data_IF_301014695315
#
_entry.id   IF_301014695315
#
_cell.length_a   1.000
_cell.length_b   1.000
_cell.length_c   1.000
_cell.angle_alpha   90.00
_cell.angle_beta   90.00
_cell.angle_gamma   90.00
#
_symmetry.space_group_name_H-M   'P 1'
#
loop_
_entity.id
_entity.type
_entity.pdbx_description
1 polymer ?
#
# COMPACT_ATOMS: atom_id res chain seq x y z
N UNK A 1 8.52 50.83 -23.24
CA UNK A 1 7.80 49.75 -23.01
C UNK A 1 8.47 48.18 -22.86
N UNK A 2 8.89 48.14 -21.88
CA UNK A 2 9.59 47.08 -20.74
C UNK A 2 8.85 45.87 -21.10
N UNK A 3 9.12 45.28 -21.94
CA UNK A 3 8.44 43.79 -22.35
C UNK A 3 8.47 42.60 -20.86
N UNK A 4 7.59 42.55 -20.02
CA UNK A 4 7.14 41.85 -19.07
C UNK A 4 7.78 40.32 -19.23
N UNK A 5 9.34 39.74 -18.89
CA UNK A 5 8.93 38.50 -19.64
C UNK A 5 8.34 37.06 -18.51
N UNK A 6 7.72 36.29 -19.18
CA UNK A 6 6.81 35.57 -18.41
C UNK A 6 7.57 34.95 -17.48
N UNK A 7 6.73 34.87 -15.88
CA UNK A 7 7.68 34.25 -14.76
C UNK A 7 7.71 32.72 -15.04
N UNK A 8 9.02 32.37 -14.93
CA UNK A 8 9.29 30.90 -14.70
C UNK A 8 8.21 29.98 -14.16
N UNK A 9 7.81 29.06 -14.68
CA UNK A 9 6.79 28.07 -13.76
C UNK A 9 7.79 27.81 -12.20
N UNK A 10 7.70 28.71 -11.05
CA UNK A 10 8.18 27.82 -10.23
C UNK A 10 7.65 26.53 -9.97
N UNK A 11 8.75 24.86 -10.01
CA UNK A 11 8.53 23.96 -9.87
C UNK A 11 7.91 23.84 -8.34
N UNK A 12 6.85 24.05 -8.07
CA UNK A 12 6.75 23.59 -6.68
C UNK A 12 7.51 22.31 -6.34
N UNK A 13 7.89 22.15 -5.35
CA UNK A 13 8.44 20.54 -4.92
C UNK A 13 7.27 19.69 -4.47
N UNK A 14 6.90 18.87 -5.21
CA UNK A 14 6.20 17.76 -4.82
C UNK A 14 5.94 17.57 -3.61
N UNK A 15 4.84 17.87 -2.47
CA UNK A 15 4.98 17.81 -1.38
C UNK A 15 4.09 16.40 -1.27
N UNK A 16 4.19 15.82 -0.11
CA UNK A 16 3.36 15.06 0.54
C UNK A 16 1.63 15.75 0.28
N UNK A 17 0.35 14.92 -0.42
CA UNK A 17 -0.28 15.06 -0.23
C UNK A 17 -0.97 14.80 0.63
N UNK A 18 -0.59 13.61 1.87
CA UNK A 18 -1.23 13.30 2.81
C UNK A 18 0.01 12.69 4.02
N UNK A 19 1.00 13.98 4.95
CA UNK A 19 1.43 13.74 5.27
C UNK A 19 1.54 12.63 6.67
N UNK A 20 0.36 12.98 7.13
CA UNK A 20 0.23 12.52 8.55
C UNK A 20 -0.45 10.93 7.91
N UNK A 21 -0.82 10.39 7.02
CA UNK A 21 -1.32 9.24 6.85
C UNK A 21 0.27 8.42 6.43
N UNK A 22 0.87 9.04 5.29
CA UNK A 22 2.07 8.48 4.90
C UNK A 22 3.41 8.46 6.08
N UNK A 23 3.32 9.35 7.16
CA UNK A 23 3.87 9.08 8.81
C UNK A 23 3.50 7.98 9.30
N UNK A 24 2.07 7.78 10.13
CA UNK A 24 1.46 6.65 10.42
C UNK A 24 1.38 5.10 9.52
N UNK A 25 1.23 5.16 8.57
CA UNK A 25 1.78 4.15 7.71
C UNK A 25 2.98 3.16 7.68
N UNK A 26 3.97 4.54 7.74
CA UNK A 26 5.23 3.62 7.79
C UNK A 26 5.75 3.43 9.68
N UNK A 27 5.22 4.81 10.41
CA UNK A 27 5.18 3.88 12.12
C UNK A 27 4.99 3.00 12.37
N UNK A 28 4.11 2.16 11.76
CA UNK A 28 3.29 1.24 12.75
C UNK A 28 4.06 0.28 11.91
N UNK A 29 4.88 -0.13 11.12
CA UNK A 29 5.82 -1.14 10.27
C UNK A 29 7.06 -0.55 11.21
N UNK A 30 7.74 0.23 10.98
CA UNK A 30 8.90 0.44 11.96
C UNK A 30 8.60 0.10 13.58
N UNK A 31 7.16 0.57 14.20
CA UNK A 31 6.98 0.03 15.48
C UNK A 31 6.74 -1.64 15.69
N UNK A 32 6.14 -2.10 15.04
CA UNK A 32 5.86 -3.52 14.80
C UNK A 32 7.58 -3.92 14.76
N UNK A 33 8.16 -3.87 14.26
CA UNK A 33 10.24 -4.37 13.92
C UNK A 33 10.72 -3.84 15.08
N UNK A 34 11.06 -2.48 15.63
CA UNK A 34 11.34 -2.36 16.96
C UNK A 34 11.11 -3.20 18.31
N UNK A 35 9.76 -3.22 18.65
CA UNK A 35 8.92 -3.86 19.55
C UNK A 35 9.63 -5.15 19.79
N UNK A 36 9.19 -5.59 18.40
CA UNK A 36 9.91 -7.05 18.39
C UNK A 36 11.09 -7.71 18.72
N UNK A 37 12.36 -6.40 18.30
CA UNK A 37 13.65 -6.99 18.61
C UNK A 37 13.77 -5.91 20.05
N UNK A 38 13.15 -5.23 20.09
CA UNK A 38 13.37 -4.81 22.11
C UNK A 38 12.72 -5.78 22.77
N UNK A 39 11.41 -6.08 22.49
CA UNK A 39 11.13 -7.43 23.61
C UNK A 39 12.22 -8.74 23.52
N UNK A 40 12.55 -9.21 22.12
CA UNK A 40 13.91 -9.92 22.42
C UNK A 40 15.05 -9.77 23.12
N UNK A 41 15.40 -8.80 23.81
CA UNK A 41 16.05 -7.93 24.39
C UNK A 41 16.00 -7.85 25.98
N UNK A 42 15.14 -7.29 26.50
CA UNK A 42 14.78 -6.89 27.32
C UNK A 42 13.83 -7.72 28.71
N UNK A 43 12.24 -8.62 27.51
CA UNK A 43 11.91 -9.04 28.01
C UNK A 43 11.81 -11.12 27.94
N UNK A 44 11.28 -11.33 29.27
CA UNK A 44 11.97 -13.16 29.06
C UNK A 44 10.02 -13.42 29.50
N UNK A 45 9.09 -12.98 29.25
CA UNK A 45 8.12 -13.06 28.77
C UNK A 45 7.29 -13.47 27.41
N UNK A 46 7.77 -14.21 26.92
CA UNK A 46 7.30 -14.66 25.73
C UNK A 46 5.58 -14.14 25.24
N UNK A 47 4.83 -14.53 26.11
CA UNK A 47 3.18 -14.02 25.84
C UNK A 47 2.96 -12.85 25.79
N UNK A 48 3.69 -11.91 26.90
CA UNK A 48 3.79 -10.37 26.55
C UNK A 48 4.19 -10.08 25.31
N UNK A 49 5.49 -10.50 25.08
CA UNK A 49 6.05 -9.92 23.76
C UNK A 49 5.17 -10.41 22.83
N UNK A 50 4.71 -11.42 22.52
CA UNK A 50 4.08 -11.94 21.35
C UNK A 50 2.78 -11.16 21.23
N UNK A 51 1.73 -11.03 22.26
CA UNK A 51 0.52 -10.04 22.20
C UNK A 51 1.36 -8.33 22.00
N UNK A 52 1.93 -8.00 22.40
CA UNK A 52 2.59 -6.79 21.91
C UNK A 52 2.75 -6.57 20.50
N UNK A 53 3.31 -7.49 19.66
CA UNK A 53 4.06 -7.54 18.70
C UNK A 53 2.60 -7.59 17.37
N UNK A 54 2.01 -8.88 17.85
CA UNK A 54 1.12 -9.23 17.18
C UNK A 54 -0.12 -8.23 16.78
N UNK A 55 -0.31 -7.01 17.92
CA UNK A 55 -1.33 -5.94 18.15
C UNK A 55 -0.74 -4.77 17.45
N UNK A 56 0.41 -4.47 17.15
CA UNK A 56 0.98 -3.78 16.47
C UNK A 56 0.87 -3.95 15.09
N UNK A 57 1.16 -5.22 14.64
CA UNK A 57 0.80 -6.22 13.15
C UNK A 57 -0.71 -6.10 12.44
N UNK A 58 -1.43 -6.34 13.46
CA UNK A 58 -2.87 -6.07 13.45
C UNK A 58 -3.01 -4.79 12.73
N UNK A 59 -2.72 -3.57 13.69
CA UNK A 59 -2.85 -2.09 13.76
C UNK A 59 -2.26 -1.85 12.32
N UNK A 60 -0.69 -2.33 12.02
CA UNK A 60 -0.31 -1.91 10.81
C UNK A 60 -1.32 -2.80 9.41
N UNK A 61 -1.85 -3.88 9.66
CA UNK A 61 -2.39 -4.59 8.33
C UNK A 61 -3.63 -3.90 8.30
N UNK A 62 -4.29 -3.34 9.13
CA UNK A 62 -5.86 -2.62 8.97
C UNK A 62 -5.37 -0.76 9.11
N UNK A 63 -4.51 -0.38 9.29
CA UNK A 63 -4.04 0.74 8.60
C UNK A 63 -3.69 0.88 7.49
N UNK A 64 -2.76 -0.05 6.69
CA UNK A 64 -2.42 -0.28 5.63
C UNK A 64 -3.81 -0.55 4.66
N UNK A 65 -4.86 -1.47 4.82
CA UNK A 65 -5.87 -2.08 4.15
C UNK A 65 -7.12 -1.03 4.26
N UNK A 66 -7.35 -0.06 4.92
CA UNK A 66 -8.06 0.70 4.93
C UNK A 66 -8.11 2.12 5.11
N UNK A 67 -7.24 2.60 5.24
CA UNK A 67 -6.34 4.03 5.31
C UNK A 67 -5.78 4.10 4.35
N UNK A 68 -4.72 3.83 4.39
CA UNK A 68 -3.31 4.12 3.38
C UNK A 68 -3.86 3.96 2.29
N UNK A 69 -4.26 2.57 1.87
CA UNK A 69 -4.64 2.21 0.62
C UNK A 69 -5.60 3.28 -0.01
N UNK A 70 -6.53 3.76 0.27
CA UNK A 70 -7.97 4.73 0.72
C UNK A 70 -7.03 6.53 -0.30
N UNK A 71 -5.90 6.20 0.92
CA UNK A 71 -5.86 8.31 0.78
C UNK A 71 -4.75 8.01 -0.21
N UNK A 72 -3.69 7.56 0.05
CA UNK A 72 -2.03 7.24 -0.55
C UNK A 72 -2.14 6.73 -2.06
N UNK A 73 -2.97 5.41 -2.30
CA UNK A 73 -3.18 5.19 -3.78
C UNK A 73 -4.59 5.03 -4.32
N UNK A 74 -5.46 5.57 -3.79
CA UNK A 74 -7.06 5.17 -4.24
C UNK A 74 -7.34 4.03 -4.61
N UNK A 75 -6.85 3.16 -3.91
CA UNK A 75 -7.07 1.51 -4.12
C UNK A 75 -7.82 1.14 -2.75
N UNK A 76 -8.63 -0.02 -3.44
CA UNK A 76 -9.79 -0.71 -2.32
C UNK A 76 -9.88 -1.46 -2.59
N UNK A 77 -9.47 -2.88 -1.74
CA UNK A 77 -10.20 -4.52 -1.85
C UNK A 77 -10.42 -4.78 -1.02
N UNK A 78 -11.49 -5.94 -1.06
CA UNK A 78 -12.46 -6.61 -0.49
C UNK A 78 -12.67 -7.81 -0.79
N UNK A 79 -13.50 -9.26 -0.01
CA UNK A 79 -13.88 -10.37 -0.72
C UNK A 79 -14.96 -10.22 -0.30
N UNK A 80 -16.32 -10.62 -1.18
CA UNK A 80 -17.55 -11.01 -0.93
C UNK A 80 -17.96 -12.18 -1.27
N UNK A 81 -18.57 -12.60 -0.19
CA UNK A 81 -18.60 -14.22 0.09
C UNK A 81 -20.27 -14.31 -1.01
N UNK A 82 -20.36 -14.90 -2.00
CA UNK A 82 -21.94 -15.15 -2.17
C UNK A 82 -21.99 -16.82 -2.40
N UNK A 83 -23.32 -17.04 -2.35
CA UNK A 83 -23.75 -18.07 -2.91
C UNK A 83 -22.62 -19.17 -4.02
N UNK A 84 -22.42 -18.18 -4.58
CA UNK A 84 -21.96 -18.73 -5.82
C UNK A 84 -20.01 -19.22 -5.37
N UNK A 85 -19.54 -18.18 -4.55
CA UNK A 85 -18.18 -18.52 -4.02
C UNK A 85 -17.86 -17.13 -3.90
N UNK A 86 -16.65 -16.94 -3.53
CA UNK A 86 -15.80 -16.06 -3.41
C UNK A 86 -15.58 -14.76 -4.03
N UNK A 87 -15.81 -13.66 -4.25
CA UNK A 87 -15.78 -12.78 -5.32
C UNK A 87 -15.18 -11.50 -4.82
N UNK A 88 -13.72 -11.49 -5.45
CA UNK A 88 -12.60 -10.53 -5.05
C UNK A 88 -13.15 -9.26 -5.87
N UNK A 89 -13.41 -8.26 -5.04
CA UNK A 89 -13.42 -6.20 -5.77
C UNK A 89 -12.61 -5.96 -5.82
N UNK A 90 -12.03 -5.44 -6.58
CA UNK A 90 -10.87 -4.12 -6.65
C UNK A 90 -12.01 -2.58 -7.15
N UNK A 91 -11.82 -1.82 -6.15
CA UNK A 91 -11.80 -0.61 -6.39
C UNK A 91 -10.85 0.39 -6.79
N UNK A 92 -10.95 1.52 -7.73
CA UNK A 92 -10.14 2.87 -7.83
C UNK A 92 -10.95 3.84 -7.94
N UNK A 93 -10.18 5.47 -7.37
CA UNK A 93 -10.78 6.57 -7.17
C UNK A 93 -11.68 6.52 -9.13
N UNK A 94 -12.92 7.09 -8.60
CA UNK A 94 -13.26 7.76 -10.19
C UNK A 94 -12.77 8.67 -10.95
N UNK A 95 -13.10 8.86 -12.00
CA UNK A 95 -12.48 9.58 -13.27
C UNK A 95 -12.61 10.92 -12.57
N UNK A 96 -11.30 12.16 -12.22
CA UNK A 96 -11.55 13.64 -12.09
C UNK A 96 -11.22 13.80 -10.38
N UNK A 97 -11.37 12.67 -9.79
CA UNK A 97 -10.90 12.58 -8.15
C UNK A 97 -9.25 11.87 -8.10
N UNK A 98 -9.08 11.42 -9.17
CA UNK A 98 -7.72 10.84 -9.29
C UNK A 98 -6.75 11.71 -9.02
N UNK A 99 -5.95 12.79 -8.44
CA UNK A 99 -5.54 13.58 -8.14
C UNK A 99 -4.22 12.86 -6.71
N UNK A 100 -3.80 11.96 -7.78
CA UNK A 100 -2.66 11.03 -6.24
C UNK A 100 -1.91 11.54 -6.65
N UNK A 101 -1.37 12.06 -5.11
CA UNK A 101 0.45 12.49 -5.28
C UNK A 101 1.12 11.45 -5.50
N UNK A 102 2.35 11.77 -6.30
CA UNK A 102 3.47 10.56 -6.98
C UNK A 102 4.28 9.99 -5.18
N UNK A 103 4.43 11.13 -4.55
CA UNK A 103 5.30 10.81 -3.46
C UNK A 103 4.51 9.92 -2.32
N UNK A 104 2.95 10.21 -2.48
CA UNK A 104 2.70 9.11 -1.41
C UNK A 104 2.25 7.85 -1.84
N UNK A 105 1.98 7.70 -3.58
CA UNK A 105 2.18 6.37 -3.72
C UNK A 105 3.56 5.79 -3.81
N UNK A 106 4.75 6.55 -3.94
CA UNK A 106 5.86 6.12 -3.69
C UNK A 106 6.00 5.31 -2.32
N UNK A 107 5.73 6.08 -1.09
CA UNK A 107 5.95 5.88 0.01
C UNK A 107 5.14 4.70 0.35
N UNK A 108 4.00 4.45 0.09
CA UNK A 108 3.05 3.59 -0.02
C UNK A 108 3.56 2.23 -0.19
N UNK A 109 3.87 2.23 -1.72
CA UNK A 109 4.26 0.79 -2.74
C UNK A 109 5.78 0.07 -1.94
N UNK A 110 6.98 1.71 -1.72
CA UNK A 110 7.83 0.81 -1.23
C UNK A 110 8.08 0.20 -0.11
N UNK A 111 6.87 1.21 0.64
CA UNK A 111 6.80 0.45 2.64
C UNK A 111 6.23 -0.94 2.54
N UNK A 112 5.35 -1.21 1.66
CA UNK A 112 4.35 -2.61 1.10
C UNK A 112 5.36 -3.34 1.03
N UNK A 113 6.31 -3.67 -0.52
CA UNK A 113 6.85 -4.40 -0.66
C UNK A 113 8.18 -4.30 -0.01
N UNK A 114 8.74 -3.67 1.12
CA UNK A 114 9.73 -4.03 1.76
C UNK A 114 9.40 -4.78 3.43
N UNK A 115 7.99 -4.41 3.72
CA UNK A 115 7.59 -4.94 4.84
C UNK A 115 7.62 -6.74 5.26
N UNK A 116 7.54 -6.89 3.92
CA UNK A 116 7.08 -9.04 3.90
C UNK A 116 9.15 -9.37 3.95
N UNK A 117 9.94 -8.55 2.67
CA UNK A 117 11.37 -8.93 2.97
C UNK A 117 11.40 -8.44 4.45
N UNK A 118 11.66 -7.92 5.12
CA UNK A 118 12.13 -7.25 6.28
C UNK A 118 11.97 -8.77 7.11
N UNK A 119 10.61 -9.18 7.45
CA UNK A 119 10.26 -9.85 7.84
C UNK A 119 10.78 -11.64 7.61
N UNK A 120 10.79 -11.60 6.26
CA UNK A 120 11.50 -12.75 5.98
C UNK A 120 13.02 -12.73 6.19
N UNK A 121 13.27 -12.01 6.43
CA UNK A 121 15.09 -11.36 6.63
C UNK A 121 15.20 -12.21 8.09
N UNK A 122 14.05 -11.43 9.16
CA UNK A 122 14.63 -11.89 10.50
C UNK A 122 13.97 -13.30 10.41
N UNK A 123 12.86 -13.77 9.56
CA UNK A 123 12.41 -15.45 9.83
C UNK A 123 13.76 -16.38 10.01
N UNK A 124 14.74 -15.82 9.02
CA UNK A 124 15.91 -16.82 8.53
C UNK A 124 16.92 -16.45 10.21
N UNK A 125 16.76 -14.97 10.48
CA UNK A 125 18.09 -15.14 11.92
C UNK A 125 17.47 -15.80 12.91
N UNK A 126 16.03 -15.57 13.05
CA UNK A 126 15.54 -16.86 13.82
C UNK A 126 15.90 -17.84 13.94
N UNK A 127 15.28 -18.41 12.85
CA UNK A 127 15.81 -19.85 12.50
C UNK A 127 17.20 -20.50 13.22
N UNK A 128 18.20 -19.67 12.61
CA UNK A 128 20.13 -19.98 12.99
C UNK A 128 19.89 -19.77 14.43
N UNK A 129 19.08 -18.44 15.18
CA UNK A 129 19.03 -18.55 16.33
C UNK A 129 18.78 -19.68 17.63
N UNK A 130 17.87 -20.93 16.31
CA UNK A 130 16.65 -21.65 17.54
C UNK A 130 15.46 -21.55 17.91
N UNK A 131 15.25 -19.94 18.07
CA UNK A 131 14.59 -19.30 18.78
C UNK A 131 12.97 -19.86 18.11
N UNK A 132 12.68 -20.94 17.98
CA UNK A 132 10.96 -21.43 17.22
C UNK A 132 10.14 -20.51 17.73
N UNK A 133 9.61 -20.21 19.15
CA UNK A 133 8.56 -19.43 19.50
C UNK A 133 8.58 -18.01 18.82
N UNK A 134 9.47 -17.40 18.51
CA UNK A 134 9.52 -16.04 17.67
C UNK A 134 9.51 -16.11 16.53
N UNK A 135 9.25 -17.11 15.86
CA UNK A 135 9.33 -17.67 14.69
C UNK A 135 7.85 -17.77 14.08
N UNK A 136 6.50 -18.19 14.78
CA UNK A 136 5.29 -18.07 15.03
C UNK A 136 4.81 -16.41 14.88
N UNK A 137 5.40 -15.58 15.12
CA UNK A 137 5.45 -14.20 14.92
C UNK A 137 6.12 -13.62 14.03
N UNK A 138 6.93 -14.28 13.16
CA UNK A 138 7.49 -14.00 12.04
C UNK A 138 6.44 -14.23 11.03
N UNK A 139 5.90 -15.60 10.92
CA UNK A 139 5.17 -16.40 9.79
C UNK A 139 3.65 -15.53 10.00
N UNK A 140 3.26 -14.47 10.95
CA UNK A 140 1.72 -13.88 10.75
C UNK A 140 2.07 -12.75 10.52
N UNK A 141 3.33 -12.34 10.74
CA UNK A 141 3.94 -10.79 10.03
C UNK A 141 3.99 -11.22 8.65
N UNK A 142 4.45 -12.07 8.18
CA UNK A 142 4.50 -12.28 6.37
C UNK A 142 3.14 -12.22 6.07
N UNK A 143 2.68 -13.32 6.44
CA UNK A 143 1.54 -13.64 5.79
C UNK A 143 0.23 -12.47 5.70
N UNK A 144 0.26 -11.32 7.08
CA UNK A 144 -0.72 -10.27 6.91
C UNK A 144 -0.31 -9.02 5.69
N UNK A 145 1.06 -8.87 5.72
CA UNK A 145 1.90 -8.43 4.89
C UNK A 145 1.84 -8.72 3.19
N UNK A 146 1.79 -10.19 2.86
CA UNK A 146 1.48 -10.84 1.81
C UNK A 146 0.14 -10.15 1.52
N UNK A 147 -0.79 -11.13 2.28
CA UNK A 147 -2.44 -10.68 2.24
C UNK A 147 -2.00 -9.00 1.33
N UNK A 148 -1.58 -8.13 1.81
CA UNK A 148 -2.16 -6.47 1.65
C UNK A 148 -1.07 -6.40 0.51
N UNK A 149 0.18 -7.17 0.12
CA UNK A 149 0.93 -7.16 -1.12
C UNK A 149 -0.08 -7.85 -2.30
N UNK A 150 -0.53 -8.83 -1.68
CA UNK A 150 -1.37 -9.53 -3.42
C UNK A 150 -2.48 -8.85 -3.42
N UNK A 151 -3.84 -8.34 -2.85
CA UNK A 151 -4.48 -7.12 -3.00
C UNK A 151 -3.77 -5.79 -3.49
N UNK A 152 -3.38 -5.26 -2.49
CA UNK A 152 -3.44 -4.14 -3.94
C UNK A 152 -2.61 -4.52 -5.08
N UNK A 153 -1.70 -5.20 -5.37
CA UNK A 153 -0.91 -5.68 -6.56
C UNK A 153 -2.05 -5.65 -7.74
N UNK A 154 -2.58 -6.87 -7.38
CA UNK A 154 -3.82 -7.36 -8.09
C UNK A 154 -4.98 -6.11 -8.26
N UNK A 155 -5.22 -5.18 -6.78
CA UNK A 155 -6.07 -3.87 -7.88
C UNK A 155 -5.55 -2.72 -8.68
N UNK A 156 -4.28 -2.90 -8.36
CA UNK A 156 -3.23 -1.96 -8.94
C UNK A 156 -3.39 -2.07 -10.77
N UNK A 157 -3.51 -3.62 -11.20
CA UNK A 157 -3.16 -4.29 -12.54
C UNK A 157 -4.70 -4.22 -12.94
N UNK A 158 -5.39 -4.03 -12.23
CA UNK A 158 -7.00 -4.05 -12.92
C UNK A 158 -7.44 -2.59 -12.87
N UNK A 159 -6.74 -1.88 -12.06
CA UNK A 159 -7.24 0.02 -12.05
C UNK A 159 -6.53 0.45 -13.22
N UNK A 160 -5.20 -0.10 -13.68
CA UNK A 160 -4.61 0.09 -15.13
C UNK A 160 -5.09 -0.78 -16.35
N UNK A 161 -5.68 -1.83 -16.27
CA UNK A 161 -7.12 -2.58 -17.38
C UNK A 161 -7.78 -1.37 -17.17
N UNK A 162 -8.52 -0.91 -16.76
CA UNK A 162 -9.52 -0.34 -16.67
C UNK A 162 -9.37 0.66 -16.92
N UNK A 163 -8.25 1.84 -16.87
CA UNK A 163 -7.89 3.15 -17.60
C UNK A 163 -7.66 2.55 -18.99
N UNK A 164 -6.88 1.52 -19.44
CA UNK A 164 -6.37 1.48 -20.76
C UNK A 164 -8.15 1.18 -21.87
N UNK A 165 -8.71 0.53 -21.15
CA UNK A 165 -9.98 0.07 -21.90
C UNK A 165 -10.54 1.24 -22.06
N UNK A 166 -10.35 2.40 -20.89
CA UNK A 166 -11.57 3.71 -21.20
C UNK A 166 -10.81 4.86 -22.40
N UNK A 167 -9.60 5.19 -21.84
CA UNK A 167 -8.74 5.10 -23.33
C UNK A 167 -8.99 4.58 -24.52
N UNK A 168 -8.82 3.49 -24.31
CA UNK A 168 -9.14 2.62 -26.02
C UNK A 168 -10.77 3.36 -26.61
N UNK A 169 -11.96 2.86 -25.92
CA UNK A 169 -13.00 3.57 -26.02
C UNK A 169 -13.12 5.09 -26.34
N UNK A 170 -12.30 5.94 -25.79
CA UNK A 170 -12.66 7.17 -26.02
C UNK A 170 -11.76 7.78 -27.71
N UNK A 171 -10.52 6.74 -27.65
CA UNK A 171 -10.08 7.10 -29.05
C UNK A 171 -10.90 6.60 -30.21
N UNK A 172 -11.50 5.22 -29.93
CA UNK A 172 -12.27 4.82 -30.73
C UNK A 172 -13.69 5.80 -31.12
N UNK A 173 -14.33 6.37 -30.43
CA UNK A 173 -15.52 7.05 -30.28
C UNK A 173 -14.81 8.72 -30.69
N UNK A 174 -14.10 8.93 -30.63
CA UNK A 174 -13.09 10.49 -31.78
C UNK A 174 -12.68 9.98 -32.90
N UNK A 175 -12.59 8.97 -33.31
CA UNK A 175 -12.14 8.28 -34.34
C UNK A 175 -13.70 8.34 -35.48
N UNK A 176 -14.42 7.46 -34.64
CA UNK A 176 -15.91 7.40 -35.53
C UNK A 176 -16.39 8.50 -35.59
N UNK A 177 -16.54 10.00 -34.41
CA UNK A 177 -16.83 11.00 -34.98
C UNK A 177 -16.01 11.93 -35.54
N UNK A 178 -14.88 11.73 -36.18
CA UNK A 178 -14.10 12.27 -37.03
C UNK A 178 -14.38 11.26 -38.76
N UNK A 179 -14.46 10.11 -38.81
CA UNK A 179 -15.15 9.38 -40.08
C UNK A 179 -16.27 9.97 -40.26
N UNK A 180 -17.41 10.11 -39.43
CA UNK A 180 -18.92 10.59 -39.79
C UNK A 180 -18.85 12.23 -40.04
N UNK A 181 -18.34 12.93 -40.27
CA UNK A 181 -17.53 13.71 -40.51
C UNK A 181 -16.79 14.55 -41.78
N UNK A 182 -16.43 13.24 -42.44
CA UNK A 182 -16.08 13.30 -43.85
C UNK A 182 -17.50 12.84 -44.49
#
# INVERSE_FOLDING_TARGET
MADAQPADPVLQPIAYGHPVVAFFHVFFKVASFLVYLLCGLFSSNFIANFVAVVVLLMFDFWTTKNISGRLLVGLRYWNEVTDQGSNWRFETLEEGQRSINAKDSACFWWSLYIQPLVWIALGIVTIFRLKIDYLLIVVIAVVLSCANVFGYTKCSKEASNQLKAMATNAMRQGLTAAIARV
#
